data_IF_749931948598
#
_entry.id   IF_749931948598
#
_cell.length_a   1.000
_cell.length_b   1.000
_cell.length_c   1.000
_cell.angle_alpha   90.00
_cell.angle_beta   90.00
_cell.angle_gamma   90.00
#
_symmetry.space_group_name_H-M   'P 1'
#
loop_
_entity.id
_entity.type
_entity.pdbx_description
1 polymer ?
#
# COMPACT_ATOMS: atom_id res chain seq x y z
N UNK A 1 13.14 3.36 -17.65
CA UNK A 1 13.37 3.16 -16.22
C UNK A 1 13.15 1.60 -15.96
N UNK A 2 14.06 0.95 -15.12
CA UNK A 2 14.07 -0.43 -14.73
C UNK A 2 13.06 -0.72 -14.14
N UNK A 3 12.78 -2.10 -14.55
CA UNK A 3 11.55 -2.69 -14.08
C UNK A 3 11.36 -3.06 -12.63
N UNK A 4 12.33 -2.91 -11.47
CA UNK A 4 12.07 -2.13 -10.47
C UNK A 4 11.54 -1.25 -10.26
N UNK A 5 11.25 -0.15 -10.71
CA UNK A 5 10.73 1.10 -10.10
C UNK A 5 9.28 1.22 -10.75
N UNK A 6 9.05 0.05 -11.88
CA UNK A 6 7.64 -0.16 -12.05
C UNK A 6 6.75 -1.21 -11.63
N UNK A 7 7.48 -1.78 -10.40
CA UNK A 7 7.32 -3.04 -9.58
C UNK A 7 6.63 -1.83 -8.05
N UNK A 8 7.72 -0.65 -7.76
CA UNK A 8 7.22 0.07 -6.66
C UNK A 8 5.69 0.86 -7.30
N UNK A 9 5.55 1.44 -8.54
CA UNK A 9 4.73 1.72 -8.73
C UNK A 9 3.28 1.46 -9.03
N UNK A 10 3.38 -0.11 -9.43
CA UNK A 10 2.54 -1.45 -9.54
C UNK A 10 1.89 -1.01 -8.24
N UNK A 11 3.04 -2.01 -7.25
CA UNK A 11 2.52 -2.06 -5.98
C UNK A 11 2.27 -0.85 -4.74
N UNK A 12 2.68 0.30 -5.51
CA UNK A 12 2.30 1.64 -4.59
C UNK A 12 0.41 1.60 -4.95
N UNK A 13 0.12 1.39 -6.57
CA UNK A 13 -1.27 1.60 -6.46
C UNK A 13 -1.94 0.45 -6.23
N UNK A 14 -2.11 -0.23 -5.94
CA UNK A 14 -2.44 -1.71 -5.60
C UNK A 14 -2.76 -1.22 -3.69
N UNK A 15 -1.77 -0.83 -2.94
CA UNK A 15 -1.48 -0.40 -1.71
C UNK A 15 -2.56 0.77 -1.30
N UNK A 16 -2.72 1.89 -2.78
CA UNK A 16 -3.93 3.04 -2.59
C UNK A 16 -5.29 2.44 -3.11
N UNK A 17 -5.49 0.95 -3.63
CA UNK A 17 -6.88 0.72 -3.29
C UNK A 17 -7.38 0.61 -2.75
N UNK A 18 -6.33 -0.39 -1.25
CA UNK A 18 -6.79 -1.12 -0.47
C UNK A 18 -7.26 0.04 0.89
N UNK A 19 -6.05 0.66 0.85
CA UNK A 19 -6.83 2.24 1.63
C UNK A 19 -8.05 2.97 0.82
N UNK A 20 -8.18 2.87 -0.55
CA UNK A 20 -9.33 3.51 -0.55
C UNK A 20 -10.91 2.78 -0.24
N UNK A 21 -10.83 1.61 -0.58
CA UNK A 21 -12.04 0.57 -0.20
C UNK A 21 -11.83 0.56 1.52
N UNK A 22 -10.92 0.66 2.44
CA UNK A 22 -10.40 0.86 3.91
C UNK A 22 -11.39 2.21 4.06
N UNK A 23 -11.01 2.99 3.66
CA UNK A 23 -11.71 4.51 3.79
C UNK A 23 -13.33 4.04 3.56
N UNK A 24 -13.60 3.35 2.28
CA UNK A 24 -14.95 3.04 2.33
C UNK A 24 -15.55 2.53 2.89
N UNK A 25 -14.95 1.37 3.96
CA UNK A 25 -15.40 0.43 4.56
C UNK A 25 -15.48 1.24 6.22
N UNK A 26 -14.38 2.36 6.11
CA UNK A 26 -14.95 2.92 7.66
C UNK A 26 -16.35 4.08 7.91
N UNK A 27 -16.29 4.28 6.93
CA UNK A 27 -17.46 5.48 6.65
C UNK A 27 -19.29 4.83 6.37
N UNK A 28 -18.72 3.53 6.23
CA UNK A 28 -19.96 3.18 6.36
C UNK A 28 -20.55 2.69 7.71
N UNK A 29 -19.74 2.79 8.88
CA UNK A 29 -20.47 2.58 10.29
C UNK A 29 -19.16 1.69 11.28
N UNK A 30 -19.86 1.30 12.02
CA UNK A 30 -18.77 0.65 12.91
C UNK A 30 -18.97 -1.22 12.52
N UNK A 31 -18.23 -1.71 13.07
CA UNK A 31 -18.17 -3.25 12.62
C UNK A 31 -17.14 -4.13 12.22
N UNK A 32 -16.68 -5.29 12.22
CA UNK A 32 -15.61 -6.29 11.24
C UNK A 32 -14.83 -5.51 10.23
N UNK A 33 -15.89 -5.15 9.13
CA UNK A 33 -16.01 -4.75 7.68
C UNK A 33 -14.56 -3.14 8.54
N UNK A 34 -15.42 -2.04 9.26
CA UNK A 34 -14.42 -0.77 9.71
C UNK A 34 -13.17 -1.35 9.86
N UNK A 35 -13.00 -2.22 11.09
CA UNK A 35 -11.58 -2.85 11.78
C UNK A 35 -10.68 -2.97 10.49
N UNK A 36 -10.72 -3.83 9.65
CA UNK A 36 -10.51 -4.15 8.39
C UNK A 36 -10.25 -3.20 7.64
N UNK A 37 -10.74 -2.32 7.36
CA UNK A 37 -10.48 -0.68 6.35
C UNK A 37 -9.48 -0.16 7.79
N UNK A 38 -9.87 -0.01 8.47
CA UNK A 38 -8.60 0.81 9.54
C UNK A 38 -6.99 -0.45 9.28
N UNK A 39 -7.05 -1.73 9.53
CA UNK A 39 -6.48 -2.70 9.09
C UNK A 39 -5.62 -1.96 7.89
N UNK A 40 -6.36 -2.37 6.90
CA UNK A 40 -5.78 -1.96 5.58
C UNK A 40 -5.05 -0.63 5.20
N UNK A 41 -5.28 0.39 6.22
CA UNK A 41 -4.93 1.76 5.82
C UNK A 41 -3.33 1.54 6.74
N UNK A 42 -3.59 0.85 7.74
CA UNK A 42 -2.23 0.68 9.06
C UNK A 42 -1.51 0.09 7.90
N UNK A 43 -1.46 -0.62 7.39
CA UNK A 43 -0.44 -1.50 6.22
C UNK A 43 -0.02 -1.44 5.31
N UNK A 44 -1.01 -0.33 4.98
CA UNK A 44 -0.27 0.41 3.35
C UNK A 44 0.88 1.73 3.57
N UNK A 45 0.42 2.12 5.17
CA UNK A 45 1.18 3.48 5.35
C UNK A 45 2.59 2.32 5.79
N UNK A 46 2.86 1.21 6.33
CA UNK A 46 4.26 0.50 6.57
C UNK A 46 4.78 0.07 5.51
N UNK A 47 3.76 -0.26 4.43
CA UNK A 47 4.28 -1.40 3.48
C UNK A 47 4.80 -0.48 2.14
N UNK A 48 4.13 0.93 1.50
CA UNK A 48 4.63 1.57 0.87
C UNK A 48 5.90 1.94 1.36
N UNK A 49 6.57 2.53 2.61
CA UNK A 49 7.74 3.03 2.75
C UNK A 49 8.68 1.77 2.44
N UNK A 50 8.36 0.80 2.96
CA UNK A 50 8.83 -0.37 3.22
C UNK A 50 9.79 -1.32 1.29
N UNK A 51 8.36 -1.36 0.39
CA UNK A 51 8.32 -1.03 -0.70
C UNK A 51 9.23 -0.19 -1.43
N UNK A 52 9.39 1.12 -1.22
CA UNK A 52 10.20 1.41 -2.21
C UNK A 52 11.96 1.83 -1.49
N UNK A 53 12.07 1.41 -0.45
CA UNK A 53 13.28 1.06 0.29
C UNK A 53 13.94 -0.09 -0.47
N UNK A 54 13.00 -1.10 -0.69
CA UNK A 54 13.78 -2.31 -1.59
C UNK A 54 14.06 -2.10 -2.64
N UNK A 55 13.23 -1.31 -3.77
CA UNK A 55 13.02 -1.11 -5.03
C UNK A 55 14.27 0.12 -4.91
N UNK A 56 14.69 1.00 -4.61
CA UNK A 56 15.83 2.06 -4.64
C UNK A 56 16.78 0.88 -4.52
N UNK A 57 16.86 0.17 -3.06
CA UNK A 57 18.17 -0.74 -2.68
C UNK A 57 18.10 -1.92 -3.96
N UNK A 58 17.15 -2.35 -4.87
CA UNK A 58 17.86 -2.68 -5.94
C UNK A 58 18.27 -2.60 -7.09
N UNK A 59 17.75 -1.15 -7.16
CA UNK A 59 18.42 -0.24 -8.35
C UNK A 59 19.44 0.14 -8.32
N UNK A 60 19.90 0.61 -7.01
CA UNK A 60 20.88 1.09 -6.26
C UNK A 60 22.40 -0.26 -6.60
N UNK A 61 21.66 -1.05 -6.82
CA UNK A 61 23.03 -2.84 -6.49
C UNK A 61 22.68 -3.40 -7.78
N UNK A 62 22.08 -2.56 -8.97
CA UNK A 62 22.06 -3.28 -10.33
C UNK A 62 23.10 -2.85 -11.27
#
# INVERSE_FOLDING_TARGET
MPLQIWVGIGGTLVALAFVANGIRHIRRGEGHLANAGRLHIAMATLFIPVLWLIVLFQVMSA
#
